data_IF_792651250559
#
_entry.id   IF_792651250559
#
_cell.length_a   1.000
_cell.length_b   1.000
_cell.length_c   1.000
_cell.angle_alpha   90.00
_cell.angle_beta   90.00
_cell.angle_gamma   90.00
#
_symmetry.space_group_name_H-M   'P 1'
#
loop_
_entity.id
_entity.type
_entity.pdbx_description
1 polymer ?
#
# COMPACT_ATOMS: atom_id res chain seq x y z
N UNK A 1 -20.38 -55.42 1.71
CA UNK A 1 -20.07 -56.29 0.34
C UNK A 1 -20.66 -55.97 -0.81
N UNK A 2 -20.39 -55.92 -1.97
CA UNK A 2 -20.19 -55.74 -3.17
C UNK A 2 -20.29 -54.76 -3.87
N UNK A 3 -19.80 -54.11 -5.21
CA UNK A 3 -18.93 -54.60 -6.10
C UNK A 3 -18.17 -53.58 -6.94
N UNK A 4 -16.94 -53.83 -7.23
CA UNK A 4 -16.09 -52.73 -7.60
C UNK A 4 -15.96 -54.16 -9.26
N UNK A 5 -16.46 -53.42 -10.16
CA UNK A 5 -16.43 -53.32 -11.63
C UNK A 5 -15.42 -53.25 -12.32
N UNK A 6 -14.48 -54.01 -11.91
CA UNK A 6 -12.93 -54.38 -13.00
C UNK A 6 -13.33 -54.52 -14.69
N UNK A 7 -13.10 -53.53 -15.38
CA UNK A 7 -13.29 -54.26 -16.65
C UNK A 7 -11.52 -54.11 -17.15
N UNK A 8 -10.87 -55.19 -17.64
CA UNK A 8 -9.61 -55.56 -17.66
C UNK A 8 -9.26 -55.78 -19.15
N UNK A 9 -8.27 -55.74 -19.65
CA UNK A 9 -7.39 -55.80 -21.00
C UNK A 9 -7.20 -54.75 -22.10
N UNK A 10 -6.24 -54.29 -22.67
CA UNK A 10 -5.73 -54.96 -23.33
C UNK A 10 -4.13 -54.50 -23.00
N UNK A 11 -3.34 -55.60 -23.01
CA UNK A 11 -1.59 -55.11 -22.94
C UNK A 11 -1.14 -55.15 -24.35
N UNK A 12 0.02 -54.56 -24.76
CA UNK A 12 1.17 -54.65 -25.72
C UNK A 12 2.26 -53.62 -25.13
N UNK A 13 3.64 -54.81 -24.98
CA UNK A 13 4.76 -53.63 -24.40
C UNK A 13 5.29 -52.55 -25.29
N UNK A 14 6.18 -51.90 -25.02
CA UNK A 14 7.37 -51.49 -25.60
C UNK A 14 7.39 -50.20 -24.56
N UNK A 15 9.35 -50.76 -24.34
CA UNK A 15 10.25 -50.16 -23.13
C UNK A 15 10.91 -49.05 -24.43
N UNK A 16 10.86 -48.04 -24.06
CA UNK A 16 11.94 -46.47 -24.48
C UNK A 16 11.80 -45.93 -23.28
N UNK A 17 13.14 -45.73 -22.09
CA UNK A 17 13.26 -44.70 -20.88
C UNK A 17 13.82 -43.17 -22.25
N UNK A 18 12.63 -42.62 -21.73
CA UNK A 18 12.51 -40.97 -22.05
C UNK A 18 11.93 -40.41 -20.78
N UNK A 19 12.57 -40.21 -19.43
CA UNK A 19 12.03 -40.09 -18.43
C UNK A 19 11.22 -38.39 -18.89
N UNK A 20 9.95 -38.63 -18.43
CA UNK A 20 8.65 -37.78 -18.50
C UNK A 20 9.05 -36.65 -17.43
N UNK A 21 9.14 -35.50 -17.62
CA UNK A 21 8.83 -34.82 -16.34
C UNK A 21 7.43 -34.41 -15.77
N UNK A 22 6.97 -35.35 -14.61
CA UNK A 22 5.72 -35.20 -14.55
C UNK A 22 5.47 -33.81 -13.97
N UNK A 23 4.08 -33.34 -14.64
CA UNK A 23 3.58 -31.78 -14.05
C UNK A 23 2.86 -32.72 -13.22
N UNK A 24 3.40 -31.86 -11.74
CA UNK A 24 2.42 -31.89 -10.49
C UNK A 24 1.55 -31.22 -10.70
N UNK A 25 0.40 -32.40 -10.76
CA UNK A 25 -0.96 -31.26 -10.77
C UNK A 25 -1.09 -30.77 -9.17
N UNK A 26 -0.86 -29.42 -9.16
CA UNK A 26 -1.43 -28.58 -8.23
C UNK A 26 -2.71 -29.12 -7.66
N UNK A 27 -3.38 -29.41 -6.36
CA UNK A 27 -4.28 -29.47 -6.00
C UNK A 27 -5.04 -28.02 -6.09
N UNK A 28 -6.72 -28.06 -6.74
CA UNK A 28 -7.41 -27.25 -7.24
C UNK A 28 -7.88 -26.62 -5.59
N UNK A 29 -6.78 -25.81 -4.87
CA UNK A 29 -7.25 -25.37 -3.49
C UNK A 29 -8.54 -24.98 -4.00
N UNK A 30 -9.75 -24.74 -3.10
CA UNK A 30 -10.94 -24.16 -2.94
C UNK A 30 -10.63 -22.42 -2.36
N UNK A 31 -10.79 -21.62 -3.47
CA UNK A 31 -10.52 -20.07 -3.25
C UNK A 31 -11.35 -19.42 -2.47
N UNK A 32 -10.91 -19.36 -1.09
CA UNK A 32 -12.14 -19.03 -0.04
C UNK A 32 -12.68 -17.64 -0.86
N UNK A 33 -13.74 -17.36 -0.98
CA UNK A 33 -14.64 -16.44 -1.51
C UNK A 33 -14.53 -15.23 -0.30
N UNK A 34 -14.13 -14.30 -0.20
CA UNK A 34 -14.22 -13.08 0.74
C UNK A 34 -15.54 -12.53 0.27
N UNK A 35 -15.64 -12.61 1.42
CA UNK A 35 -17.28 -11.94 1.49
C UNK A 35 -16.83 -10.36 1.23
N UNK A 36 -17.28 -10.05 -0.27
CA UNK A 36 -17.56 -8.59 -0.24
C UNK A 36 -18.46 -7.63 -0.04
N UNK A 37 -17.70 -6.81 1.04
CA UNK A 37 -18.42 -5.82 1.67
C UNK A 37 -18.23 -4.61 1.32
N UNK A 38 -19.05 -3.96 0.99
CA UNK A 38 -18.98 -2.22 0.12
C UNK A 38 -18.56 -1.58 1.39
N UNK A 39 -17.29 -0.75 0.54
CA UNK A 39 -16.86 -0.07 1.83
C UNK A 39 -17.72 1.42 2.06
N UNK A 40 -17.69 1.94 2.98
CA UNK A 40 -18.73 2.91 3.14
C UNK A 40 -18.26 4.14 2.27
N UNK A 41 -18.99 4.86 1.11
CA UNK A 41 -18.27 6.05 0.33
C UNK A 41 -17.15 6.98 1.09
N UNK A 42 -16.46 7.26 0.30
CA UNK A 42 -15.52 8.11 0.69
C UNK A 42 -16.31 9.82 0.92
N UNK A 43 -16.37 10.32 1.82
CA UNK A 43 -17.34 11.72 1.70
C UNK A 43 -16.25 12.67 2.01
N UNK A 44 -15.67 12.95 2.98
CA UNK A 44 -14.25 13.67 3.16
C UNK A 44 -12.84 13.18 3.36
N UNK A 45 -11.44 13.74 2.69
CA UNK A 45 -9.95 13.23 3.08
C UNK A 45 -9.97 12.61 4.43
N UNK A 46 -10.64 13.18 5.48
CA UNK A 46 -11.06 12.30 6.74
C UNK A 46 -11.25 10.93 6.85
N UNK A 47 -12.41 10.21 5.49
CA UNK A 47 -12.27 9.04 5.54
C UNK A 47 -11.28 8.26 4.80
N UNK A 48 -10.54 9.02 4.57
CA UNK A 48 -8.89 8.01 4.16
C UNK A 48 -8.41 7.61 5.06
N UNK A 49 -8.12 6.41 4.86
CA UNK A 49 -7.14 5.05 5.64
C UNK A 49 -6.08 6.20 6.28
N UNK A 50 -5.29 6.50 4.62
CA UNK A 50 -4.10 7.21 4.62
C UNK A 50 -3.72 8.17 5.28
N UNK A 51 -4.81 9.01 5.31
CA UNK A 51 -4.94 10.20 5.87
C UNK A 51 -4.83 9.98 7.69
N UNK A 52 -5.91 9.01 8.18
CA UNK A 52 -5.90 8.59 9.38
C UNK A 52 -4.59 7.89 10.39
N UNK A 53 -3.84 6.99 9.29
CA UNK A 53 -3.01 6.46 9.43
C UNK A 53 -1.63 7.71 9.69
N UNK A 54 -1.83 8.76 8.78
CA UNK A 54 -0.45 9.28 8.89
C UNK A 54 -0.72 10.48 9.72
N UNK A 55 -1.69 10.79 10.11
CA UNK A 55 -2.00 11.72 10.87
C UNK A 55 -1.62 11.32 12.28
N UNK A 56 -2.00 10.08 12.87
CA UNK A 56 -1.74 9.35 13.98
C UNK A 56 0.05 9.18 13.70
N UNK A 57 0.03 9.05 13.37
CA UNK A 57 2.00 8.44 12.79
C UNK A 57 2.87 10.05 13.35
N UNK A 58 2.32 11.01 12.85
CA UNK A 58 2.61 11.99 13.27
C UNK A 58 2.64 12.58 14.23
N UNK A 59 1.33 12.33 15.07
CA UNK A 59 1.25 12.92 16.27
C UNK A 59 1.72 11.83 17.61
N UNK A 60 2.03 10.59 16.94
CA UNK A 60 3.13 9.64 18.17
C UNK A 60 4.21 9.79 17.67
N UNK A 61 5.40 10.31 16.54
CA UNK A 61 6.31 11.15 16.42
C UNK A 61 6.65 12.35 17.22
N UNK A 62 5.43 13.12 17.49
CA UNK A 62 5.77 14.50 17.98
C UNK A 62 5.41 14.17 19.28
N UNK A 63 4.81 13.59 20.05
CA UNK A 63 4.82 13.06 21.41
C UNK A 63 6.02 11.97 21.75
N UNK A 64 6.33 10.86 21.67
CA UNK A 64 6.92 9.72 21.90
C UNK A 64 8.47 10.52 21.29
N UNK A 65 9.16 10.92 20.06
CA UNK A 65 10.16 11.07 19.63
C UNK A 65 10.44 12.50 20.04
N UNK A 66 9.63 13.45 19.27
CA UNK A 66 10.59 14.59 19.16
C UNK A 66 10.77 15.17 20.73
N UNK A 67 10.46 14.68 21.55
CA UNK A 67 10.81 15.94 23.47
C UNK A 67 12.60 14.81 23.32
N UNK A 68 12.72 14.16 22.85
CA UNK A 68 14.08 13.08 23.23
C UNK A 68 15.11 13.34 22.76
N UNK A 69 14.86 14.25 21.53
CA UNK A 69 15.82 14.64 20.14
C UNK A 69 15.62 15.92 20.29
N UNK A 70 15.29 17.18 20.60
CA UNK A 70 15.05 18.50 20.58
C UNK A 70 16.24 18.81 21.47
N UNK A 71 16.66 19.89 20.78
CA UNK A 71 18.42 20.25 20.78
C UNK A 71 19.49 19.04 20.44
N UNK A 72 19.42 17.82 20.70
CA UNK A 72 20.05 17.20 20.22
C UNK A 72 20.64 16.46 18.59
N UNK A 73 19.34 16.46 17.75
CA UNK A 73 19.16 16.13 16.42
C UNK A 73 19.30 17.18 15.98
N UNK A 74 19.97 17.48 14.89
CA UNK A 74 20.13 18.63 13.79
C UNK A 74 19.18 18.59 12.81
N UNK A 75 18.53 17.67 12.67
CA UNK A 75 17.41 17.62 11.63
C UNK A 75 15.93 17.65 12.67
N UNK A 76 15.43 18.17 13.74
CA UNK A 76 14.68 17.96 14.32
C UNK A 76 13.03 18.72 13.77
N UNK A 77 13.84 20.03 13.10
CA UNK A 77 12.67 21.12 12.47
C UNK A 77 12.35 20.54 10.97
N UNK A 78 13.41 19.97 10.47
CA UNK A 78 12.95 19.78 9.00
C UNK A 78 11.97 18.30 9.45
N UNK A 79 12.50 17.00 10.35
CA UNK A 79 11.46 16.27 10.18
C UNK A 79 10.08 16.76 10.97
N UNK A 80 10.26 17.47 11.72
CA UNK A 80 9.13 17.92 11.88
C UNK A 80 7.88 18.77 11.05
N UNK A 81 8.69 19.16 10.13
CA UNK A 81 8.16 19.96 8.85
C UNK A 81 7.66 18.35 8.15
N UNK A 82 8.48 17.16 7.69
CA UNK A 82 8.27 16.39 7.12
C UNK A 82 6.83 15.52 7.60
N UNK A 83 6.84 15.10 8.33
CA UNK A 83 5.85 14.61 9.64
C UNK A 83 4.45 15.04 9.16
N UNK A 84 4.48 16.67 9.49
CA UNK A 84 3.00 17.57 9.47
C UNK A 84 2.77 17.65 8.10
N UNK A 85 3.66 18.04 6.75
CA UNK A 85 3.38 17.71 5.06
C UNK A 85 2.74 16.82 4.73
N UNK A 86 2.92 15.42 5.24
CA UNK A 86 2.34 13.68 4.60
C UNK A 86 0.63 14.21 4.51
N UNK A 87 0.19 14.67 5.88
CA UNK A 87 -1.46 14.31 6.13
C UNK A 87 -2.20 15.71 5.49
N UNK A 88 -1.04 16.80 5.19
CA UNK A 88 -1.62 17.94 4.38
C UNK A 88 -1.77 17.79 2.50
N UNK A 89 -0.53 16.85 2.41
CA UNK A 89 -0.72 16.76 0.74
C UNK A 89 -1.98 15.69 0.51
N UNK A 90 -2.12 15.05 1.17
CA UNK A 90 -2.79 14.06 1.57
C UNK A 90 -4.66 14.42 1.40
N UNK A 91 -4.73 15.36 2.33
CA UNK A 91 -6.20 16.42 2.13
C UNK A 91 -6.31 17.63 0.96
N UNK A 92 -4.99 17.65 0.78
CA UNK A 92 -4.94 19.29 -0.73
C UNK A 92 -5.18 17.73 -2.34
N UNK A 93 -4.52 16.33 -2.16
CA UNK A 93 -4.96 15.74 -3.36
C UNK A 93 -6.25 15.46 -3.33
N UNK A 94 -6.86 14.92 -2.27
CA UNK A 94 -7.99 14.84 -1.98
C UNK A 94 -9.26 15.92 -2.38
N UNK A 95 -8.88 17.13 -2.28
CA UNK A 95 -9.54 18.52 -2.56
C UNK A 95 -9.30 18.58 -4.44
N UNK A 96 -8.44 18.21 -5.01
CA UNK A 96 -8.01 18.71 -6.06
C UNK A 96 -8.33 17.35 -7.13
N UNK A 97 -9.04 16.51 -6.39
CA UNK A 97 -9.05 14.99 -7.41
C UNK A 97 -10.01 15.00 -8.26
N UNK A 98 -11.04 16.02 -8.71
CA UNK A 98 -11.64 16.23 -9.83
C UNK A 98 -11.83 17.35 -10.34
N UNK A 99 -10.74 18.34 -9.94
CA UNK A 99 -10.55 19.99 -10.74
C UNK A 99 -9.47 20.01 -11.66
N UNK A 100 -8.32 19.06 -10.97
CA UNK A 100 -6.81 19.10 -11.27
C UNK A 100 -6.44 17.84 -10.68
N UNK A 101 -6.67 17.05 -11.90
CA UNK A 101 -6.33 15.51 -11.18
C UNK A 101 -5.03 15.04 -11.42
N UNK A 102 -4.33 15.90 -12.10
CA UNK A 102 -2.76 15.93 -12.30
C UNK A 102 -2.29 16.55 -10.95
N UNK A 103 -2.72 17.33 -10.74
CA UNK A 103 -2.09 17.76 -9.28
C UNK A 103 -2.43 17.32 -8.14
N UNK A 104 -3.34 16.73 -8.13
CA UNK A 104 -3.95 15.47 -7.06
C UNK A 104 -3.14 14.54 -7.16
N UNK A 105 -2.95 13.71 -8.16
CA UNK A 105 -1.82 12.49 -8.48
C UNK A 105 -0.35 13.24 -8.16
N UNK A 106 0.12 14.55 -8.54
CA UNK A 106 1.63 14.94 -7.94
C UNK A 106 1.22 14.79 -6.47
N UNK A 107 0.75 15.16 -5.76
CA UNK A 107 0.51 15.73 -4.44
C UNK A 107 0.48 14.24 -3.64
N UNK A 108 -0.25 13.04 -4.12
CA UNK A 108 0.10 12.03 -3.60
C UNK A 108 1.36 11.30 -3.98
N UNK A 109 1.82 11.32 -5.25
CA UNK A 109 3.48 11.21 -5.33
C UNK A 109 4.59 11.80 -4.16
N UNK A 110 4.19 13.05 -4.19
CA UNK A 110 4.67 13.84 -2.80
C UNK A 110 4.70 13.13 -1.95
N UNK A 111 3.30 12.99 -1.18
CA UNK A 111 3.48 12.69 -0.12
C UNK A 111 4.27 10.98 0.26
N UNK A 112 4.26 9.99 -1.08
CA UNK A 112 4.89 9.26 -0.52
C UNK A 112 6.21 9.31 -0.52
N UNK A 113 6.97 10.39 -1.36
CA UNK A 113 8.30 10.52 -0.68
C UNK A 113 8.88 11.19 0.67
N UNK A 114 7.88 12.13 1.05
CA UNK A 114 8.02 12.59 2.42
C UNK A 114 7.87 11.42 3.31
N UNK A 115 6.77 10.05 3.39
CA UNK A 115 6.91 8.77 3.93
C UNK A 115 8.02 8.35 4.28
N UNK A 116 9.04 8.37 2.57
CA UNK A 116 10.58 8.15 2.99
C UNK A 116 11.39 8.62 3.48
N UNK A 117 11.23 9.99 3.38
CA UNK A 117 12.12 10.65 4.53
C UNK A 117 11.80 10.70 5.61
N UNK A 118 10.51 10.37 6.39
CA UNK A 118 10.24 10.04 7.63
C UNK A 118 10.71 8.68 7.85
N UNK A 119 11.20 7.82 7.04
CA UNK A 119 11.83 6.37 7.31
C UNK A 119 13.30 7.07 7.82
N UNK A 120 13.40 7.79 6.99
CA UNK A 120 15.13 7.96 7.31
C UNK A 120 15.08 8.24 8.09
N UNK A 121 14.80 9.20 8.70
CA UNK A 121 14.92 9.95 9.81
C UNK A 121 14.98 9.28 11.02
N UNK A 122 13.67 8.51 11.10
CA UNK A 122 13.86 7.64 12.18
C UNK A 122 14.33 6.56 12.34
N UNK A 123 15.19 5.44 10.98
CA UNK A 123 16.25 5.43 11.27
C UNK A 123 17.12 5.75 11.75
N UNK A 124 17.60 7.05 11.47
CA UNK A 124 18.67 7.62 12.16
C UNK A 124 18.71 8.00 13.39
N UNK A 125 17.13 8.24 13.82
CA UNK A 125 16.99 8.21 15.35
C UNK A 125 17.18 7.28 16.56
N UNK A 126 16.70 5.94 16.00
CA UNK A 126 16.74 4.75 16.29
C UNK A 126 18.64 4.21 16.71
N UNK A 127 19.33 4.58 15.02
CA UNK A 127 20.38 4.28 15.55
C UNK A 127 21.18 5.03 16.80
N UNK A 128 21.34 6.46 16.21
CA UNK A 128 22.04 7.33 16.89
C UNK A 128 21.28 7.56 18.76
N UNK A 129 20.39 7.52 18.63
CA UNK A 129 19.52 7.88 20.32
C UNK A 129 19.09 7.11 20.61
N UNK A 130 19.26 5.70 20.26
CA UNK A 130 18.38 4.14 20.91
C UNK A 130 18.73 4.25 22.04
N UNK A 131 19.73 5.51 23.23
CA UNK A 131 19.98 4.90 24.52
C UNK A 131 18.71 6.09 25.40
N UNK A 132 18.25 6.71 24.24
CA UNK A 132 17.21 7.84 24.81
C UNK A 132 15.67 7.68 24.12
N UNK A 133 15.69 7.14 22.73
CA UNK A 133 14.41 6.92 22.28
C UNK A 133 14.67 5.19 22.22
N UNK A 134 13.21 4.78 22.67
CA UNK A 134 13.09 2.89 22.48
C UNK A 134 13.14 2.95 21.08
N UNK A 135 13.74 1.86 20.54
CA UNK A 135 14.13 1.87 19.41
C UNK A 135 12.82 0.54 18.91
N UNK A 136 11.79 -0.11 19.64
CA UNK A 136 10.24 -0.87 19.42
C UNK A 136 9.61 0.51 18.78
N UNK A 137 9.62 1.84 19.55
CA UNK A 137 8.97 3.00 18.88
C UNK A 137 9.05 3.52 17.53
N UNK A 138 10.83 3.58 17.44
CA UNK A 138 10.94 3.59 16.02
C UNK A 138 10.56 2.82 14.89
N UNK A 139 10.57 1.46 15.42
CA UNK A 139 10.54 0.41 14.55
C UNK A 139 8.77 0.23 14.14
N UNK A 140 8.20 0.64 15.10
CA UNK A 140 6.61 0.76 14.72
C UNK A 140 6.49 1.38 13.75
N UNK A 141 7.05 2.98 14.13
CA UNK A 141 7.11 4.08 13.48
C UNK A 141 7.11 4.07 12.12
N UNK A 142 8.55 3.29 11.82
CA UNK A 142 9.07 2.79 10.62
C UNK A 142 7.73 2.06 9.51
N UNK A 143 7.29 1.09 10.41
CA UNK A 143 6.49 0.18 10.05
C UNK A 143 4.91 0.88 9.60
N UNK A 144 4.74 1.81 10.23
CA UNK A 144 3.48 3.06 9.72
C UNK A 144 3.77 3.89 8.35
N UNK A 145 4.61 4.22 8.46
CA UNK A 145 5.24 4.79 7.04
C UNK A 145 5.57 4.26 6.23
N UNK A 146 6.08 2.89 6.09
CA UNK A 146 6.10 1.81 4.42
C UNK A 146 4.52 1.50 4.33
N UNK A 147 4.11 1.36 5.51
CA UNK A 147 2.24 1.03 5.47
C UNK A 147 2.09 1.86 4.58
N UNK A 148 1.79 3.36 5.41
CA UNK A 148 0.92 4.31 4.75
C UNK A 148 1.63 4.67 3.44
N UNK A 149 2.86 4.39 2.89
CA UNK A 149 3.53 5.21 1.33
C UNK A 149 2.71 3.57 0.52
N UNK A 150 2.75 2.41 0.91
CA UNK A 150 1.90 1.35 -0.11
C UNK A 150 0.43 1.69 -0.09
N UNK A 151 -0.03 2.11 0.89
CA UNK A 151 -1.87 2.14 0.69
C UNK A 151 -1.73 3.63 0.08
N UNK A 152 -0.77 4.98 0.15
CA UNK A 152 -1.11 5.95 -0.96
C UNK A 152 -0.96 5.59 -2.30
N UNK A 153 0.27 4.58 -2.37
CA UNK A 153 0.43 4.57 -3.77
C UNK A 153 -0.98 3.53 -4.69
N UNK A 154 -1.67 2.49 -3.68
CA UNK A 154 -3.13 1.86 -4.39
C UNK A 154 -4.36 3.13 -4.20
N UNK A 155 -4.09 4.06 -3.59
CA UNK A 155 -5.04 5.07 -3.92
C UNK A 155 -4.76 5.93 -5.15
N UNK A 156 -2.90 6.36 -5.03
CA UNK A 156 -3.21 6.76 -6.61
C UNK A 156 -3.16 6.27 -7.65
N UNK A 157 -3.23 4.97 -7.70
CA UNK A 157 -3.37 3.92 -9.03
C UNK A 157 -4.68 3.88 -9.20
N UNK A 158 -5.62 3.90 -7.91
CA UNK A 158 -7.37 3.88 -8.06
C UNK A 158 -7.73 5.02 -8.42
N UNK A 159 -7.17 6.62 -8.11
CA UNK A 159 -7.64 7.52 -9.00
C UNK A 159 -6.80 7.43 -10.23
N UNK A 160 -6.02 7.36 -10.73
CA UNK A 160 -5.24 7.20 -12.07
C UNK A 160 -6.20 6.29 -12.94
N UNK A 161 -6.73 5.25 -12.51
CA UNK A 161 -7.48 4.29 -13.15
C UNK A 161 -8.95 5.15 -13.79
N UNK A 162 -9.73 5.90 -12.94
CA UNK A 162 -10.39 6.21 -12.66
C UNK A 162 -10.39 7.27 -13.78
N UNK A 163 -9.70 8.70 -13.78
CA UNK A 163 -9.23 9.17 -14.78
C UNK A 163 -9.13 8.50 -15.89
N UNK A 164 -8.20 7.84 -16.32
CA UNK A 164 -8.15 7.17 -17.69
C UNK A 164 -9.20 6.40 -18.10
N UNK A 165 -10.50 5.89 -17.34
CA UNK A 165 -11.38 5.78 -17.74
C UNK A 165 -12.76 6.96 -18.05
N UNK A 166 -12.43 7.54 -17.36
CA UNK A 166 -13.35 8.83 -17.30
C UNK A 166 -12.99 9.77 -18.87
N UNK A 167 -11.78 9.98 -19.45
CA UNK A 167 -11.11 10.18 -20.66
C UNK A 167 -11.02 9.31 -21.76
N UNK A 168 -11.62 8.13 -21.22
CA UNK A 168 -12.05 7.06 -22.63
C UNK A 168 -13.03 7.34 -23.28
N UNK A 169 -14.23 7.51 -22.06
CA UNK A 169 -15.34 7.68 -21.83
C UNK A 169 -16.00 8.61 -22.65
N UNK A 170 -15.59 9.89 -22.19
CA UNK A 170 -15.77 11.23 -22.79
C UNK A 170 -15.08 11.09 -24.44
N UNK A 171 -13.38 10.51 -24.87
CA UNK A 171 -13.58 10.50 -26.41
C UNK A 171 -14.87 9.42 -26.73
N UNK A 172 -15.09 8.58 -26.71
CA UNK A 172 -15.97 7.30 -27.38
C UNK A 172 -17.70 8.34 -27.45
N UNK A 173 -18.22 9.37 -26.51
CA UNK A 173 -19.45 10.08 -26.95
C UNK A 173 -19.04 10.84 -27.81
N UNK A 174 -17.59 11.64 -27.86
CA UNK A 174 -17.25 12.59 -28.93
C UNK A 174 -17.19 11.92 -31.06
N UNK A 175 -17.11 10.44 -30.65
CA UNK A 175 -17.14 9.97 -31.74
C UNK A 175 -18.34 9.31 -32.51
N UNK A 176 -19.54 9.50 -31.20
CA UNK A 176 -21.04 8.66 -31.72
C UNK A 176 -21.78 10.47 -32.24
N UNK A 177 -21.33 11.41 -32.09
CA UNK A 177 -21.71 12.88 -32.51
C UNK A 177 -21.27 13.45 -34.06
#
# INVERSE_FOLDING_TARGET
MAAKNYRDKISTEGNDGMGTMEIRKIPSGTFRKTSFYPKKPVRSFRDLEVYQKTSQASADVMRKITPKITGKYPMTDRMSQCLLTIPNLIAEAHSRRFEDEKTGLKLLDESMAECNKMVVYLEQIRDIYGGEVDRSVCEELIKAYIYSREKIFRLYKSWKSFQEEHERNAGRIREVK
#
